data_IF_197302013616
#
_entry.id   IF_197302013616
#
_cell.length_a   1.000
_cell.length_b   1.000
_cell.length_c   1.000
_cell.angle_alpha   90.00
_cell.angle_beta   90.00
_cell.angle_gamma   90.00
#
_symmetry.space_group_name_H-M   'P 1'
#
loop_
_entity.id
_entity.type
_entity.pdbx_description
1 polymer ?
#
# COMPACT_ATOMS: atom_id res chain seq x y z
N UNK A 1 13.70 4.31 -24.17
CA UNK A 1 13.95 4.38 -22.63
C UNK A 1 14.04 2.96 -22.27
N UNK A 2 14.98 2.64 -21.94
CA UNK A 2 15.79 1.17 -21.68
C UNK A 2 14.01 0.82 -20.33
N UNK A 3 13.48 -0.46 -20.67
CA UNK A 3 12.58 -0.78 -19.56
C UNK A 3 13.81 -1.55 -18.34
N UNK A 4 13.41 -0.87 -17.32
CA UNK A 4 13.98 -0.86 -15.92
C UNK A 4 13.04 -2.49 -15.72
N UNK A 5 14.15 -3.73 -15.90
CA UNK A 5 13.98 -4.61 -15.37
C UNK A 5 13.68 -4.86 -13.97
N UNK A 6 12.19 -5.31 -13.65
CA UNK A 6 11.32 -5.23 -12.51
C UNK A 6 11.56 -6.52 -11.70
N UNK A 7 12.38 -6.54 -10.78
CA UNK A 7 12.94 -7.57 -9.81
C UNK A 7 12.04 -8.52 -9.04
N UNK A 8 10.50 -7.96 -8.71
CA UNK A 8 9.57 -8.16 -8.27
C UNK A 8 8.18 -7.99 -8.62
N UNK A 9 7.35 -8.86 -8.73
CA UNK A 9 5.88 -8.01 -8.86
C UNK A 9 5.15 -7.85 -7.55
N UNK A 10 4.59 -6.77 -7.77
CA UNK A 10 3.91 -6.37 -6.12
C UNK A 10 1.91 -6.45 -6.25
N UNK A 11 1.81 -7.00 -4.93
CA UNK A 11 0.39 -7.25 -4.37
C UNK A 11 0.39 -6.61 -3.41
N UNK A 12 -0.84 -6.68 -3.36
CA UNK A 12 -0.75 -5.20 -1.73
C UNK A 12 -2.31 -5.80 -0.96
N UNK A 13 -2.16 -6.14 0.07
CA UNK A 13 -3.67 -6.58 1.08
C UNK A 13 -3.64 -5.37 1.51
N UNK A 14 -5.11 -4.78 2.13
CA UNK A 14 -5.84 -3.80 2.28
C UNK A 14 -6.35 -4.00 3.61
N UNK A 15 -6.19 -3.46 5.04
CA UNK A 15 -7.38 -4.25 5.61
C UNK A 15 -8.09 -2.97 6.36
N UNK A 16 -9.43 -2.88 5.96
CA UNK A 16 -10.08 -1.60 6.59
C UNK A 16 -9.77 -0.68 5.23
N UNK A 17 -10.70 0.55 5.62
CA UNK A 17 -10.56 1.68 4.50
C UNK A 17 -9.21 2.22 4.03
N UNK A 18 -8.21 2.11 5.51
CA UNK A 18 -7.41 2.89 4.83
C UNK A 18 -6.56 2.20 4.03
N UNK A 19 -6.39 1.36 4.12
CA UNK A 19 -5.56 -0.36 3.11
C UNK A 19 -6.50 -0.20 1.61
N UNK A 20 -8.17 0.12 1.76
CA UNK A 20 -8.78 -0.03 0.02
C UNK A 20 -8.70 1.26 -0.58
N UNK A 21 -8.26 2.37 0.28
CA UNK A 21 -7.74 3.75 -0.41
C UNK A 21 -6.27 3.60 -1.19
N UNK A 22 -5.40 2.79 -0.57
CA UNK A 22 -4.31 2.85 -0.75
C UNK A 22 -4.22 1.81 -2.29
N UNK A 23 -5.05 0.62 -2.27
CA UNK A 23 -5.22 -0.14 -3.06
C UNK A 23 -5.63 0.77 -4.60
N UNK A 24 -6.77 1.26 -3.84
CA UNK A 24 -7.29 2.16 -4.78
C UNK A 24 -6.21 3.07 -5.83
N UNK A 25 -5.98 3.69 -5.43
CA UNK A 25 -4.67 4.45 -5.57
C UNK A 25 -3.77 3.66 -6.44
N UNK A 26 -3.51 2.55 -6.07
CA UNK A 26 -2.28 1.89 -6.74
C UNK A 26 -2.49 1.37 -8.10
N UNK A 27 -3.65 0.72 -7.77
CA UNK A 27 -4.42 -0.02 -9.25
C UNK A 27 -4.43 1.28 -10.63
N UNK A 28 -5.16 2.60 -9.67
CA UNK A 28 -4.94 3.76 -10.59
C UNK A 28 -4.04 4.32 -11.30
N UNK A 29 -3.08 3.87 -10.74
CA UNK A 29 -1.59 4.37 -10.95
C UNK A 29 -1.09 3.89 -12.61
N UNK A 30 -0.66 4.92 -13.05
CA UNK A 30 -0.16 4.71 -14.71
C UNK A 30 0.78 3.18 -14.40
N UNK A 31 1.94 3.52 -13.63
CA UNK A 31 3.11 2.46 -13.66
C UNK A 31 2.11 1.17 -13.32
N UNK A 32 1.34 0.73 -12.71
CA UNK A 32 0.56 -0.69 -12.62
C UNK A 32 0.23 -0.65 -13.75
N UNK A 33 -0.44 -0.30 -14.40
CA UNK A 33 -1.05 -0.14 -15.86
C UNK A 33 0.06 -0.37 -17.01
N UNK A 34 0.86 -0.26 -16.53
CA UNK A 34 2.14 -0.51 -17.83
C UNK A 34 2.61 -1.77 -17.39
N UNK A 35 2.69 -1.88 -16.05
CA UNK A 35 3.44 -3.11 -15.63
C UNK A 35 2.56 -4.95 -15.96
N UNK A 36 1.56 -4.32 -15.72
CA UNK A 36 0.13 -5.43 -16.24
C UNK A 36 0.67 -6.29 -17.67
N UNK A 37 1.20 -5.48 -18.60
CA UNK A 37 1.53 -5.68 -20.02
C UNK A 37 2.75 -6.43 -20.11
N UNK A 38 3.61 -6.61 -19.01
CA UNK A 38 4.80 -6.81 -19.09
C UNK A 38 4.81 -8.55 -19.28
N UNK A 39 5.05 -9.61 -20.19
CA UNK A 39 5.22 -10.90 -19.97
C UNK A 39 5.72 -11.34 -19.01
N UNK A 40 4.69 -12.35 -18.14
CA UNK A 40 5.56 -12.76 -16.46
C UNK A 40 5.23 -12.20 -15.30
N UNK A 41 4.45 -10.88 -15.63
CA UNK A 41 4.26 -9.95 -14.39
C UNK A 41 2.56 -10.26 -14.19
N UNK A 42 2.10 -10.70 -12.90
CA UNK A 42 0.44 -10.73 -12.49
C UNK A 42 0.78 -10.03 -11.33
N UNK A 43 -0.40 -9.26 -11.29
CA UNK A 43 -0.76 -8.47 -10.19
C UNK A 43 -2.04 -8.77 -9.39
N UNK A 44 -1.94 -9.26 -7.89
CA UNK A 44 -3.05 -9.35 -7.38
C UNK A 44 -3.50 -8.33 -6.15
N UNK A 45 -4.55 -7.82 -5.86
CA UNK A 45 -4.97 -7.34 -4.77
C UNK A 45 -6.22 -7.81 -3.93
N UNK A 46 -6.14 -7.33 -2.54
CA UNK A 46 -6.75 -7.73 -1.97
C UNK A 46 -7.34 -6.87 -0.43
N UNK A 47 -8.64 -6.50 -0.59
CA UNK A 47 -9.01 -5.72 0.05
C UNK A 47 -10.14 -6.38 0.95
N UNK A 48 -10.17 -5.86 2.52
CA UNK A 48 -10.99 -6.70 3.20
C UNK A 48 -11.38 -5.90 4.53
N UNK A 49 -12.82 -5.31 4.47
CA UNK A 49 -13.76 -4.54 5.74
C UNK A 49 -15.08 -5.01 6.17
N UNK A 50 -15.53 -4.60 6.75
CA UNK A 50 -16.52 -4.66 7.72
C UNK A 50 -17.43 -3.57 6.64
N UNK A 51 -17.01 -1.88 6.65
CA UNK A 51 -17.95 -0.95 6.08
C UNK A 51 -17.86 -1.61 4.10
N UNK A 52 -18.87 -1.46 4.16
CA UNK A 52 -18.86 -1.53 2.55
C UNK A 52 -19.16 -0.50 1.75
N UNK A 53 -19.17 0.41 2.22
CA UNK A 53 -18.31 2.26 1.40
C UNK A 53 -17.11 2.08 0.23
N UNK A 54 -16.39 1.89 1.05
CA UNK A 54 -14.77 1.87 0.88
C UNK A 54 -15.01 0.58 -0.50
N UNK A 55 -15.04 -1.07 -0.19
CA UNK A 55 -15.26 -1.80 -0.88
C UNK A 55 -15.59 -1.34 -2.17
N UNK A 56 -17.35 -1.02 -1.83
CA UNK A 56 -17.89 -0.44 -3.37
C UNK A 56 -16.99 0.56 -4.23
N UNK A 57 -16.68 1.47 -3.41
CA UNK A 57 -15.48 2.75 -4.00
C UNK A 57 -14.75 2.21 -4.98
N UNK A 58 -13.85 1.11 -4.47
CA UNK A 58 -13.11 0.32 -4.83
C UNK A 58 -13.19 -0.67 -5.92
N UNK A 59 -14.11 -1.30 -5.80
CA UNK A 59 -15.16 -2.22 -7.01
C UNK A 59 -15.49 -1.43 -8.02
N UNK A 60 -15.77 0.12 -7.79
CA UNK A 60 -15.86 1.03 -9.10
C UNK A 60 -15.31 0.88 -9.92
N UNK A 61 -13.56 1.74 -8.83
CA UNK A 61 -12.30 1.67 -9.87
C UNK A 61 -11.89 1.00 -10.15
N UNK A 62 -12.17 -0.55 -9.71
CA UNK A 62 -11.24 -1.88 -10.40
C UNK A 62 -11.99 -2.10 -11.43
N UNK A 63 -13.09 -1.30 -11.41
CA UNK A 63 -14.15 -1.91 -13.41
C UNK A 63 -13.57 -1.12 -13.93
N UNK A 64 -13.29 0.30 -13.72
CA UNK A 64 -12.97 1.08 -14.59
C UNK A 64 -11.03 0.84 -15.18
N UNK A 65 -11.00 0.05 -14.70
CA UNK A 65 -9.07 0.01 -14.87
C UNK A 65 -8.96 -1.29 -15.47
N UNK A 66 -9.86 -2.05 -15.07
CA UNK A 66 -9.74 -3.75 -16.04
C UNK A 66 -10.47 -3.30 -17.41
N UNK A 67 -11.74 -2.74 -17.77
CA UNK A 67 -12.14 -2.03 -18.86
C UNK A 67 -10.84 -1.27 -19.57
N UNK A 68 -10.29 -0.48 -18.88
CA UNK A 68 -8.99 0.51 -19.60
C UNK A 68 -8.05 -0.41 -20.14
N UNK A 69 -7.69 -1.49 -19.36
CA UNK A 69 -7.17 -2.65 -19.63
C UNK A 69 -7.63 -3.77 -20.96
N UNK A 70 -8.72 -3.93 -20.80
CA UNK A 70 -8.74 -4.90 -21.87
C UNK A 70 -9.43 -4.15 -23.33
N UNK A 71 -9.40 -2.75 -23.35
CA UNK A 71 -9.51 -1.79 -24.34
C UNK A 71 -8.19 -2.07 -25.22
N UNK A 72 -6.59 -1.49 -24.04
CA UNK A 72 -5.36 -2.13 -24.57
C UNK A 72 -5.13 -3.41 -25.06
N UNK A 73 -6.15 -4.56 -25.21
CA UNK A 73 -5.89 -6.13 -25.46
C UNK A 73 -4.90 -6.81 -24.29
N UNK A 74 -4.81 -6.25 -23.11
CA UNK A 74 -4.05 -6.78 -21.82
C UNK A 74 -5.24 -7.70 -21.18
N UNK A 75 -4.73 -9.12 -21.13
CA UNK A 75 -5.69 -10.75 -20.61
C UNK A 75 -5.89 -10.18 -19.45
N UNK A 76 -7.43 -10.55 -19.21
CA UNK A 76 -8.40 -10.23 -17.96
C UNK A 76 -7.30 -10.67 -16.79
N UNK A 77 -6.49 -12.04 -16.87
CA UNK A 77 -6.07 -12.87 -15.65
C UNK A 77 -4.89 -11.48 -15.21
N UNK A 78 -4.36 -11.00 -15.61
CA UNK A 78 -2.69 -9.87 -15.49
C UNK A 78 -3.07 -9.05 -14.27
N UNK A 79 -4.42 -8.04 -13.87
CA UNK A 79 -4.86 -7.59 -12.88
C UNK A 79 -5.74 -8.29 -11.88
N UNK A 80 -5.90 -9.14 -10.91
CA UNK A 80 -6.93 -9.33 -10.34
C UNK A 80 -7.06 -8.26 -8.95
N UNK A 81 -8.03 -8.16 -8.32
CA UNK A 81 -8.67 -7.72 -7.86
C UNK A 81 -10.03 -7.81 -6.53
N UNK A 82 -9.39 -8.62 -5.67
CA UNK A 82 -10.06 -8.88 -4.69
C UNK A 82 -11.02 -8.28 -3.80
N UNK A 83 -12.13 -8.21 -3.24
CA UNK A 83 -12.21 -7.26 -2.52
C UNK A 83 -13.89 -8.23 -1.73
N UNK A 84 -13.37 -7.80 -0.40
CA UNK A 84 -14.91 -8.55 0.32
C UNK A 84 -15.34 -7.74 1.65
N UNK A 85 -16.48 -8.20 1.41
CA UNK A 85 -16.92 -6.94 2.25
C UNK A 85 -17.55 -7.63 3.68
N UNK A 86 -16.85 -8.19 4.70
CA UNK A 86 -17.05 -9.08 5.54
C UNK A 86 -18.13 -8.89 6.47
N UNK A 87 -19.37 -9.94 6.65
CA UNK A 87 -20.65 -9.93 7.63
C UNK A 87 -20.67 -11.33 8.07
N UNK A 88 -21.51 -10.98 9.43
CA UNK A 88 -22.34 -12.10 9.93
C UNK A 88 -23.74 -11.93 9.96
N UNK A 89 -24.26 -13.65 9.81
CA UNK A 89 -25.63 -13.54 10.09
C UNK A 89 -26.71 -13.18 10.59
N UNK A 90 -26.52 -13.27 11.45
CA UNK A 90 -27.01 -13.16 12.84
C UNK A 90 -26.22 -12.62 14.07
N UNK A 91 -26.19 -11.40 15.26
CA UNK A 91 -25.41 -11.22 16.09
C UNK A 91 -25.09 -12.80 17.02
N UNK A 92 -26.45 -13.41 17.68
CA UNK A 92 -26.75 -14.49 17.93
C UNK A 92 -25.78 -15.71 17.68
N UNK A 93 -25.80 -15.93 16.10
CA UNK A 93 -24.94 -16.92 15.22
C UNK A 93 -23.00 -16.63 15.44
N UNK A 94 -22.97 -14.93 15.80
CA UNK A 94 -21.30 -14.73 16.06
C UNK A 94 -21.06 -14.80 17.29
N UNK A 95 -22.10 -14.84 18.46
CA UNK A 95 -21.76 -14.75 19.73
C UNK A 95 -21.32 -16.39 19.90
N UNK A 96 -22.49 -16.88 19.46
CA UNK A 96 -22.35 -18.68 19.63
C UNK A 96 -20.94 -19.20 19.28
N UNK A 97 -20.57 -18.71 18.01
CA UNK A 97 -19.58 -19.13 17.26
C UNK A 97 -17.87 -18.59 18.12
N UNK A 98 -18.08 -17.56 18.71
CA UNK A 98 -16.87 -17.00 19.39
C UNK A 98 -17.30 -17.67 21.00
N UNK A 99 -17.84 -18.62 21.64
CA UNK A 99 -18.14 -19.26 22.90
C UNK A 99 -17.35 -20.34 22.27
N UNK A 100 -18.42 -21.06 21.30
CA UNK A 100 -18.33 -22.71 21.28
C UNK A 100 -17.58 -23.23 19.95
N UNK A 101 -17.30 -22.40 18.95
CA UNK A 101 -16.87 -22.94 17.59
C UNK A 101 -15.67 -22.47 17.58
N UNK A 102 -15.02 -21.15 17.97
CA UNK A 102 -13.71 -20.67 17.73
C UNK A 102 -12.77 -21.27 18.39
N UNK A 103 -13.12 -21.96 19.78
CA UNK A 103 -11.87 -22.84 20.83
C UNK A 103 -11.87 -23.76 19.59
N UNK A 104 -12.78 -24.54 19.29
CA UNK A 104 -12.61 -26.30 18.41
C UNK A 104 -11.93 -25.69 17.36
N UNK A 105 -12.05 -24.92 16.56
CA UNK A 105 -11.26 -24.36 15.66
C UNK A 105 -9.53 -23.94 15.51
N UNK A 106 -9.34 -23.18 17.16
CA UNK A 106 -8.40 -23.18 17.53
C UNK A 106 -7.78 -24.47 18.03
N UNK A 107 -8.18 -25.30 18.77
CA UNK A 107 -7.64 -26.51 19.00
C UNK A 107 -7.20 -27.33 17.92
N UNK A 108 -7.99 -27.31 16.69
CA UNK A 108 -7.90 -28.34 15.07
C UNK A 108 -6.45 -27.81 14.72
N UNK A 109 -6.45 -26.34 14.95
CA UNK A 109 -5.05 -26.07 14.59
C UNK A 109 -3.55 -26.38 15.54
N UNK A 110 -3.95 -26.76 16.61
CA UNK A 110 -3.03 -27.18 17.44
C UNK A 110 -2.67 -25.98 18.41
N UNK A 111 -3.16 -24.55 18.40
CA UNK A 111 -3.73 -23.80 19.48
C UNK A 111 -4.10 -24.45 20.88
N UNK A 112 -3.32 -23.73 22.06
CA UNK A 112 -3.48 -24.32 23.02
C UNK A 112 -4.91 -23.29 23.62
N UNK A 113 -6.22 -24.08 23.95
CA UNK A 113 -7.52 -23.64 24.76
C UNK A 113 -7.87 -23.02 25.77
N UNK A 114 -7.32 -24.15 26.39
CA UNK A 114 -7.28 -24.66 28.03
C UNK A 114 -7.97 -23.05 29.00
N UNK A 115 -7.21 -21.89 28.64
CA UNK A 115 -7.33 -20.52 28.82
C UNK A 115 -8.30 -19.44 28.26
N UNK A 116 -9.17 -20.09 26.92
CA UNK A 116 -9.26 -19.52 26.56
C UNK A 116 -10.99 -18.64 26.80
N UNK A 117 -11.01 -17.53 26.58
CA UNK A 117 -12.39 -16.87 26.95
C UNK A 117 -12.65 -16.23 26.08
N UNK A 118 -14.01 -15.99 25.70
CA UNK A 118 -14.56 -14.99 24.82
C UNK A 118 -14.24 -13.88 25.04
N UNK A 119 -14.34 -12.73 24.14
CA UNK A 119 -13.43 -11.59 23.77
C UNK A 119 -15.04 -10.91 23.52
N UNK A 120 -15.85 -11.27 22.77
CA UNK A 120 -17.31 -10.41 22.84
C UNK A 120 -18.37 -11.10 23.81
N UNK A 121 -19.70 -10.53 24.14
CA UNK A 121 -20.41 -10.80 25.01
C UNK A 121 -21.73 -10.30 24.27
N UNK A 122 -22.82 -11.14 24.64
CA UNK A 122 -23.89 -10.90 24.22
C UNK A 122 -24.65 -9.57 24.35
N UNK A 123 -24.56 -9.00 25.67
CA UNK A 123 -24.77 -8.04 26.14
C UNK A 123 -23.82 -6.41 25.28
N UNK A 124 -22.93 -7.05 24.55
CA UNK A 124 -21.91 -6.26 23.87
C UNK A 124 -23.16 -5.34 22.74
N UNK A 125 -23.05 -3.97 22.85
CA UNK A 125 -23.90 -3.34 21.58
C UNK A 125 -23.39 -2.91 20.14
N UNK A 126 -23.84 -3.98 19.10
CA UNK A 126 -23.64 -3.61 17.43
C UNK A 126 -24.01 -2.97 17.02
N UNK A 127 -22.78 -2.02 16.60
CA UNK A 127 -23.46 -0.66 15.50
C UNK A 127 -23.62 -1.07 14.23
N UNK A 128 -24.50 -0.47 13.71
CA UNK A 128 -24.58 -0.68 12.25
C UNK A 128 -23.31 -0.79 11.23
N UNK A 129 -23.55 -1.78 10.82
CA UNK A 129 -22.46 -2.20 10.11
C UNK A 129 -22.35 -1.51 8.71
N UNK A 130 -23.29 -0.79 8.07
CA UNK A 130 -22.79 -0.05 7.18
C UNK A 130 -21.61 1.28 7.19
N UNK A 131 -21.95 1.75 8.22
CA UNK A 131 -20.18 2.90 8.44
C UNK A 131 -19.26 1.78 8.81
N UNK A 132 -19.12 0.38 9.79
CA UNK A 132 -18.40 -0.43 10.35
C UNK A 132 -18.07 -0.68 11.44
N UNK A 133 -17.29 -0.57 12.02
CA UNK A 133 -17.44 -1.41 13.67
C UNK A 133 -17.48 -0.48 14.68
N UNK A 134 -17.64 0.93 14.27
CA UNK A 134 -17.21 2.01 15.62
C UNK A 134 -16.04 1.64 15.89
N UNK A 135 -14.67 1.31 15.49
CA UNK A 135 -13.64 0.96 16.03
C UNK A 135 -13.62 -0.05 16.63
N UNK A 136 -14.92 -0.74 16.69
CA UNK A 136 -14.98 -2.15 17.87
C UNK A 136 -14.10 -2.91 17.16
N UNK A 137 -12.68 -2.90 17.69
CA UNK A 137 -11.59 -3.98 17.21
C UNK A 137 -12.09 -5.84 17.56
N UNK A 138 -12.85 -6.16 18.72
CA UNK A 138 -13.20 -7.24 19.28
C UNK A 138 -14.04 -7.46 18.44
N UNK A 139 -14.79 -6.68 17.85
CA UNK A 139 -16.15 -7.36 16.76
C UNK A 139 -15.85 -7.00 15.72
N UNK A 140 -15.04 -6.63 15.37
CA UNK A 140 -13.79 -7.11 13.67
C UNK A 140 -13.48 -8.35 13.61
N UNK A 141 -12.68 -8.82 15.26
CA UNK A 141 -11.81 -10.13 14.91
C UNK A 141 -13.06 -10.97 14.99
N UNK A 142 -14.27 -10.56 15.75
CA UNK A 142 -15.03 -11.81 15.30
C UNK A 142 -15.41 -11.82 14.23
N UNK A 143 -16.17 -10.91 13.87
CA UNK A 143 -16.83 -11.46 12.41
C UNK A 143 -15.86 -11.56 10.92
N UNK A 144 -14.40 -11.45 11.26
CA UNK A 144 -13.47 -11.95 10.67
C UNK A 144 -13.25 -13.74 11.15
N UNK A 145 -12.89 -13.67 12.06
CA UNK A 145 -12.87 -15.22 12.68
C UNK A 145 -14.15 -16.33 12.29
N UNK A 146 -15.25 -15.76 12.47
CA UNK A 146 -16.33 -16.25 11.78
C UNK A 146 -16.45 -16.51 10.17
N UNK A 147 -16.27 -15.91 9.46
CA UNK A 147 -15.50 -15.79 7.98
C UNK A 147 -14.57 -16.60 7.52
N UNK A 148 -13.73 -16.87 8.44
CA UNK A 148 -12.44 -17.70 8.43
C UNK A 148 -12.69 -19.04 8.48
N UNK A 149 -13.19 -19.28 9.17
CA UNK A 149 -13.30 -20.74 10.00
C UNK A 149 -14.80 -21.34 10.13
N UNK A 150 -15.78 -20.75 9.75
CA UNK A 150 -17.04 -20.81 9.55
C UNK A 150 -17.22 -21.18 8.07
N UNK A 151 -17.34 -19.80 7.33
CA UNK A 151 -18.41 -19.04 6.39
C UNK A 151 -17.00 -19.98 4.95
N UNK A 152 -15.68 -19.99 5.37
CA UNK A 152 -14.88 -20.41 4.52
C UNK A 152 -14.79 -19.20 3.48
N UNK A 153 -15.25 -17.74 3.86
CA UNK A 153 -15.23 -16.55 2.83
C UNK A 153 -13.21 -16.19 2.31
N UNK A 154 -12.97 -16.01 3.28
CA UNK A 154 -11.49 -15.38 3.94
C UNK A 154 -10.69 -16.48 3.15
N UNK A 155 -10.65 -17.96 3.59
CA UNK A 155 -9.77 -18.97 2.96
C UNK A 155 -10.07 -18.84 1.27
N UNK A 156 -10.83 -19.02 1.17
CA UNK A 156 -11.42 -18.99 -0.74
C UNK A 156 -10.79 -17.69 -1.33
N UNK A 157 -10.94 -16.59 -0.48
CA UNK A 157 -10.07 -15.14 -0.96
C UNK A 157 -8.97 -15.19 -0.70
N UNK A 158 -8.33 -15.58 -0.02
CA UNK A 158 -6.39 -15.72 0.33
C UNK A 158 -6.16 -17.17 -0.68
N UNK A 159 -6.63 -18.05 -0.85
CA UNK A 159 -6.47 -19.39 -2.02
C UNK A 159 -6.53 -18.31 -3.47
N UNK A 160 -7.30 -17.75 -3.70
CA UNK A 160 -7.49 -16.90 -5.01
C UNK A 160 -6.04 -15.98 -5.05
N UNK A 161 -6.08 -14.74 -4.01
CA UNK A 161 -4.75 -14.50 -3.98
C UNK A 161 -3.26 -15.10 -4.42
N UNK A 162 -3.01 -16.21 -3.57
CA UNK A 162 -1.84 -17.09 -4.09
C UNK A 162 -2.05 -17.96 -5.23
N UNK A 163 -3.12 -18.07 -5.64
CA UNK A 163 -3.35 -18.88 -6.52
C UNK A 163 -2.68 -18.04 -8.19
N UNK A 164 -2.99 -16.02 -7.66
CA UNK A 164 -2.17 -15.57 -8.70
C UNK A 164 -0.83 -15.53 -8.39
N UNK A 165 -0.68 -14.99 -7.33
CA UNK A 165 0.60 -14.78 -7.48
C UNK A 165 1.65 -16.22 -7.90
N UNK A 166 1.38 -17.52 -7.83
CA UNK A 166 1.97 -18.48 -8.59
C UNK A 166 2.00 -18.56 -9.96
N UNK A 167 1.37 -17.55 -10.69
CA UNK A 167 1.75 -17.24 -12.01
C UNK A 167 2.85 -16.42 -12.05
N UNK A 168 2.96 -15.62 -11.48
CA UNK A 168 4.63 -14.72 -11.64
C UNK A 168 5.68 -15.73 -11.83
N UNK A 169 6.55 -14.87 -12.85
CA UNK A 169 7.86 -15.56 -12.97
C UNK A 169 8.75 -14.73 -12.42
N UNK A 170 8.49 -13.49 -11.87
CA UNK A 170 9.55 -12.58 -11.24
C UNK A 170 8.70 -13.29 -9.63
N UNK A 171 9.68 -12.62 -8.36
CA UNK A 171 9.60 -12.73 -7.18
C UNK A 171 8.03 -12.01 -6.90
N UNK A 172 7.01 -12.23 -6.37
CA UNK A 172 6.17 -11.96 -5.73
C UNK A 172 6.38 -11.13 -4.95
N UNK A 173 6.40 -9.82 -4.11
CA UNK A 173 6.14 -9.00 -2.96
C UNK A 173 5.29 -8.42 -2.51
N UNK A 174 4.80 -8.76 -1.49
CA UNK A 174 3.18 -8.34 -0.97
C UNK A 174 3.44 -7.53 0.32
N UNK A 175 2.45 -6.22 0.37
CA UNK A 175 2.29 -5.32 0.65
C UNK A 175 0.97 -5.32 2.14
N UNK A 176 1.01 -5.44 3.37
CA UNK A 176 0.33 -5.71 3.94
C UNK A 176 -0.13 -4.46 4.53
N UNK A 177 -1.54 -4.07 4.24
CA UNK A 177 -1.37 -2.78 4.74
C UNK A 177 -2.57 -2.44 5.83
N UNK A 178 -2.83 -1.45 6.37
CA UNK A 178 -3.40 -1.43 7.85
C UNK A 178 -3.43 0.05 8.94
N UNK A 179 -4.91 0.35 9.12
CA UNK A 179 -4.76 1.32 10.47
C UNK A 179 -4.84 1.07 11.30
N UNK A 180 -4.33 1.65 12.25
CA UNK A 180 -4.40 1.68 13.83
C UNK A 180 -5.48 2.27 14.55
N UNK A 181 -5.83 3.75 13.95
CA UNK A 181 -7.27 3.73 14.46
C UNK A 181 -7.90 3.57 14.27
N UNK A 182 -8.26 2.58 13.14
CA UNK A 182 -9.86 2.14 12.62
C UNK A 182 -10.20 0.25 13.25
N UNK A 183 -11.07 0.37 13.11
CA UNK A 183 -11.72 -1.00 14.13
C UNK A 183 -11.41 -2.21 13.40
N UNK A 184 -11.30 -2.04 11.64
CA UNK A 184 -11.52 -3.51 11.05
C UNK A 184 -9.79 -3.91 10.84
N UNK A 185 -9.28 -3.01 10.31
CA UNK A 185 -7.70 -2.77 10.55
C UNK A 185 -6.87 -3.73 11.17
N UNK A 186 -7.39 -3.05 12.31
CA UNK A 186 -6.91 -2.88 13.79
C UNK A 186 -6.37 -4.24 14.70
N UNK A 187 -8.14 -4.69 14.23
CA UNK A 187 -8.67 -5.76 14.82
C UNK A 187 -8.58 -7.12 14.33
N UNK A 188 -8.15 -7.32 12.63
CA UNK A 188 -7.83 -8.31 12.41
C UNK A 188 -6.88 -8.81 11.69
N UNK A 189 -5.40 -7.82 11.72
CA UNK A 189 -4.38 -7.70 11.24
C UNK A 189 -3.77 -8.89 11.52
N UNK A 190 -3.58 -9.42 13.24
CA UNK A 190 -2.92 -10.53 13.94
C UNK A 190 -3.77 -12.10 13.04
N UNK A 191 -5.18 -12.09 13.08
CA UNK A 191 -5.50 -13.36 12.67
C UNK A 191 -5.20 -13.56 11.27
N UNK A 192 -5.56 -12.48 10.86
CA UNK A 192 -5.32 -12.65 9.27
C UNK A 192 -3.54 -12.87 8.50
N UNK A 193 -2.89 -12.23 9.08
CA UNK A 193 -1.52 -12.13 9.02
C UNK A 193 -0.90 -14.10 9.21
N UNK A 194 -1.29 -14.97 10.47
CA UNK A 194 -1.47 -15.52 10.43
C UNK A 194 -1.54 -16.59 9.34
N UNK A 195 -3.08 -16.34 8.87
CA UNK A 195 -3.33 -17.61 7.94
C UNK A 195 -3.05 -16.68 6.56
N UNK A 196 -2.53 -15.25 5.98
CA UNK A 196 -1.70 -15.26 5.28
C UNK A 196 -0.43 -15.84 5.08
N UNK A 197 0.04 -15.67 6.50
CA UNK A 197 1.40 -16.63 6.28
C UNK A 197 1.36 -18.42 6.05
N UNK A 198 0.04 -18.98 6.71
CA UNK A 198 -0.49 -20.15 6.57
C UNK A 198 -0.59 -20.72 5.13
N UNK A 199 -1.65 -19.78 4.18
CA UNK A 199 -1.38 -19.72 3.00
C UNK A 199 -0.62 -19.55 1.85
N UNK A 200 0.53 -18.67 2.06
CA UNK A 200 1.71 -18.15 0.98
C UNK A 200 3.01 -18.85 1.48
N UNK A 201 3.00 -19.25 3.04
CA UNK A 201 4.86 -20.17 3.63
C UNK A 201 5.61 -18.72 3.76
N UNK A 202 6.54 -19.41 4.18
CA UNK A 202 7.57 -18.66 4.52
C UNK A 202 8.30 -17.67 3.88
N UNK A 203 8.22 -18.18 2.54
CA UNK A 203 9.23 -18.11 1.11
C UNK A 203 8.97 -16.58 0.76
N UNK A 204 7.27 -16.39 0.38
CA UNK A 204 7.07 -15.20 -0.06
C UNK A 204 7.01 -14.01 1.12
N UNK A 205 8.02 -12.89 0.49
CA UNK A 205 8.18 -11.39 1.37
C UNK A 205 7.18 -11.23 1.56
N UNK A 206 6.75 -10.06 3.12
CA UNK A 206 5.60 -9.74 3.57
C UNK A 206 6.15 -8.70 3.99
N UNK A 207 5.66 -7.60 3.62
CA UNK A 207 6.08 -6.11 4.29
C UNK A 207 4.89 -5.35 4.96
N UNK A 208 4.72 -5.33 6.55
CA UNK A 208 3.82 -4.65 6.97
C UNK A 208 4.03 -3.49 6.63
N UNK A 209 2.36 -2.22 6.27
CA UNK A 209 2.21 -1.11 6.61
C UNK A 209 1.87 -0.76 7.21
N UNK A 210 1.69 -0.36 8.35
CA UNK A 210 0.67 0.55 9.40
C UNK A 210 0.70 1.80 9.27
N UNK A 211 -0.62 1.94 9.43
CA UNK A 211 -0.73 3.61 9.36
C UNK A 211 -1.17 3.90 10.69
N UNK A 212 -0.40 4.87 11.02
CA UNK A 212 -0.74 5.98 12.23
C UNK A 212 -1.73 6.30 12.36
N UNK A 213 -2.08 6.78 13.58
CA UNK A 213 -3.56 7.51 13.49
C UNK A 213 -2.88 9.47 13.61
N UNK A 214 -3.73 10.02 13.17
CA UNK A 214 -3.45 11.58 12.74
C UNK A 214 -3.78 12.58 14.08
N UNK A 215 -3.19 13.42 14.10
CA UNK A 215 -3.32 14.24 14.66
C UNK A 215 -4.59 15.02 15.01
N UNK A 216 -5.78 14.70 13.94
CA UNK A 216 -7.12 15.01 13.59
C UNK A 216 -8.04 14.21 13.23
N UNK A 217 -7.32 13.02 13.78
CA UNK A 217 -8.27 11.52 14.12
C UNK A 217 -8.99 12.23 15.58
N UNK A 218 -10.06 11.17 15.97
CA UNK A 218 -10.64 11.66 17.40
C UNK A 218 -9.49 10.72 18.63
N UNK A 219 -10.00 11.05 19.59
CA UNK A 219 -9.48 10.15 21.26
C UNK A 219 -9.14 8.43 21.27
N UNK A 220 -10.26 8.46 20.71
CA UNK A 220 -10.53 6.95 20.53
C UNK A 220 -9.54 6.45 19.68
N UNK A 221 -9.77 6.91 18.03
CA UNK A 221 -8.36 6.84 17.44
C UNK A 221 -6.74 6.28 17.79
N UNK A 222 -6.75 7.60 18.24
CA UNK A 222 -5.35 8.33 19.08
C UNK A 222 -5.15 6.99 19.99
N UNK A 223 -5.69 7.09 20.81
CA UNK A 223 -5.57 6.28 22.42
C UNK A 223 -6.16 4.89 22.31
N UNK A 224 -7.10 4.24 22.99
CA UNK A 224 -7.68 2.73 22.74
C UNK A 224 -7.30 1.93 21.72
N UNK A 225 -7.96 2.15 20.68
CA UNK A 225 -7.41 1.80 19.32
C UNK A 225 -6.33 1.32 19.12
N UNK A 226 -5.00 2.62 18.88
CA UNK A 226 -3.37 2.32 18.25
C UNK A 226 -3.06 1.83 19.67
N UNK A 227 -3.22 2.02 21.14
CA UNK A 227 -2.55 1.56 21.67
C UNK A 227 -2.69 0.27 22.03
N UNK A 228 -3.54 -0.36 21.72
CA UNK A 228 -3.62 -1.86 22.05
C UNK A 228 -3.40 -2.54 20.78
N UNK A 229 -3.69 -1.84 19.90
CA UNK A 229 -2.89 -2.45 18.79
C UNK A 229 -1.20 -2.36 18.88
N UNK A 230 -0.84 -1.56 19.03
CA UNK A 230 0.82 -1.60 18.90
C UNK A 230 1.29 -2.54 19.98
N UNK A 231 0.23 -2.79 21.50
CA UNK A 231 1.07 -3.46 22.19
C UNK A 231 0.87 -4.79 21.22
N UNK A 232 -0.26 -5.71 21.12
CA UNK A 232 -0.37 -6.58 20.41
C UNK A 232 0.70 -7.15 19.38
N UNK A 233 0.76 -6.16 18.34
CA UNK A 233 1.96 -6.03 17.60
C UNK A 233 3.22 -6.19 18.14
N UNK A 234 3.87 -5.56 19.27
CA UNK A 234 4.77 -5.48 19.61
C UNK A 234 4.98 -7.12 20.59
N UNK A 235 3.94 -7.43 21.04
CA UNK A 235 3.46 -9.30 21.34
C UNK A 235 4.14 -10.21 20.66
N UNK A 236 3.55 -9.91 19.11
CA UNK A 236 3.70 -10.42 18.08
C UNK A 236 5.70 -10.58 17.51
N UNK A 237 6.00 -9.36 17.52
CA UNK A 237 7.27 -9.07 16.97
C UNK A 237 8.55 -9.50 17.75
N UNK A 238 8.47 -9.27 19.19
CA UNK A 238 9.25 -9.23 20.06
C UNK A 238 9.85 -10.40 19.94
N UNK A 239 11.40 -10.38 20.68
CA UNK A 239 12.37 -11.76 20.89
C UNK A 239 11.73 -12.63 22.81
N UNK A 240 11.07 -11.82 23.58
CA UNK A 240 10.34 -11.87 24.31
C UNK A 240 9.31 -12.98 24.37
N UNK A 241 8.81 -13.21 23.26
CA UNK A 241 7.58 -14.43 22.86
C UNK A 241 7.76 -15.07 22.60
N UNK A 242 8.82 -16.23 22.90
CA UNK A 242 9.05 -17.42 23.22
C UNK A 242 7.96 -17.66 24.07
N UNK A 243 7.33 -16.97 25.24
CA UNK A 243 6.09 -17.53 25.58
C UNK A 243 4.90 -17.61 25.10
N UNK A 244 4.43 -16.29 24.37
CA UNK A 244 3.43 -16.58 23.18
C UNK A 244 3.51 -17.76 22.37
N UNK A 245 4.21 -18.18 21.74
CA UNK A 245 4.96 -19.41 21.17
C UNK A 245 4.63 -20.23 21.82
N UNK A 246 4.82 -20.41 22.68
CA UNK A 246 5.05 -22.05 23.92
C UNK A 246 3.68 -21.65 24.21
N UNK A 247 3.21 -20.73 24.46
CA UNK A 247 1.43 -20.41 24.97
C UNK A 247 0.26 -21.30 23.94
N UNK A 248 0.55 -20.39 22.67
CA UNK A 248 -0.15 -20.35 21.62
C UNK A 248 0.20 -21.15 20.38
N UNK A 249 1.27 -21.66 20.01
CA UNK A 249 2.08 -22.26 19.28
C UNK A 249 2.63 -21.42 17.81
N UNK A 250 3.66 -22.17 17.11
CA UNK A 250 4.35 -21.28 16.30
C UNK A 250 3.82 -20.70 15.00
N UNK A 251 2.14 -20.65 14.82
CA UNK A 251 1.40 -19.98 13.82
C UNK A 251 1.52 -18.30 14.65
N UNK A 252 1.86 -17.95 15.33
CA UNK A 252 2.20 -16.91 16.39
C UNK A 252 3.45 -16.02 15.94
N UNK A 253 4.62 -17.01 15.65
CA UNK A 253 5.38 -16.46 15.02
C UNK A 253 5.63 -15.18 14.21
N UNK A 254 6.45 -14.21 14.19
CA UNK A 254 6.36 -13.24 13.52
C UNK A 254 6.12 -13.14 12.02
N UNK A 255 5.10 -12.53 11.23
CA UNK A 255 4.81 -12.72 10.20
C UNK A 255 5.40 -11.79 9.21
N UNK A 256 5.58 -11.34 9.50
CA UNK A 256 6.64 -10.46 8.57
C UNK A 256 7.92 -10.47 8.08
N UNK A 257 8.24 -10.15 7.50
CA UNK A 257 9.63 -10.05 6.41
C UNK A 257 10.45 -8.70 7.33
N UNK A 258 9.13 -7.70 6.99
CA UNK A 258 9.77 -6.26 7.68
C UNK A 258 8.37 -5.16 7.61
N UNK A 259 8.33 -4.44 8.75
CA UNK A 259 6.99 -3.93 9.14
C UNK A 259 7.46 -2.07 9.21
N UNK A 260 6.75 -1.29 8.59
CA UNK A 260 7.07 0.44 8.62
C UNK A 260 5.81 1.07 9.29
N UNK A 261 6.14 1.73 10.08
CA UNK A 261 5.19 2.83 10.79
C UNK A 261 5.08 4.07 9.81
N UNK A 262 3.83 4.32 9.69
CA UNK A 262 3.54 5.10 8.47
C UNK A 262 2.86 6.53 9.47
N UNK A 263 3.45 7.98 9.52
CA UNK A 263 3.09 8.53 10.26
C UNK A 263 2.10 9.67 9.21
N UNK A 264 1.31 9.98 9.81
CA UNK A 264 0.36 11.35 9.31
C UNK A 264 0.35 12.68 9.39
N UNK A 265 0.67 12.62 10.96
CA UNK A 265 0.83 13.95 12.04
C UNK A 265 1.71 14.98 10.87
N UNK A 266 2.83 14.27 10.72
CA UNK A 266 3.31 15.31 9.57
C UNK A 266 3.47 15.82 8.16
N UNK A 267 2.54 15.54 7.59
CA UNK A 267 2.20 15.52 6.40
C UNK A 267 0.73 16.61 6.94
N UNK A 268 0.20 15.82 7.41
CA UNK A 268 -0.92 16.80 8.03
C UNK A 268 -1.02 18.11 8.31
N UNK A 269 -0.16 18.33 9.70
CA UNK A 269 0.51 19.62 9.90
C UNK A 269 1.26 20.26 8.70
N UNK A 270 1.52 20.25 7.48
CA UNK A 270 1.76 20.62 6.12
C UNK A 270 0.86 21.42 5.32
N UNK A 271 -0.91 20.01 5.51
CA UNK A 271 -2.01 20.30 4.56
C UNK A 271 -2.99 20.82 5.22
N UNK A 272 -3.00 21.20 6.67
CA UNK A 272 -3.77 20.86 7.10
C UNK A 272 -5.67 20.45 6.88
N UNK A 273 -5.30 19.56 6.08
CA UNK A 273 -6.71 18.83 5.63
C UNK A 273 -6.38 17.42 5.60
N UNK A 274 -6.98 16.37 6.09
CA UNK A 274 -7.38 15.30 6.19
C UNK A 274 -7.22 14.71 4.92
N UNK A 275 -8.28 14.58 4.23
CA UNK A 275 -8.38 14.49 2.79
C UNK A 275 -7.05 14.51 1.70
N UNK A 276 -6.21 15.72 2.07
CA UNK A 276 -4.92 15.98 1.56
C UNK A 276 -3.86 14.87 1.78
N UNK A 277 -4.46 14.89 2.94
CA UNK A 277 -2.80 13.98 3.91
C UNK A 277 -3.33 12.62 3.76
N UNK A 278 -4.26 11.86 3.42
CA UNK A 278 -4.46 10.96 3.19
C UNK A 278 -3.98 10.41 1.51
N UNK A 279 -4.41 11.37 0.36
CA UNK A 279 -3.86 11.29 -0.91
C UNK A 279 -2.54 11.16 -1.00
N UNK A 280 -1.68 12.01 -0.37
CA UNK A 280 -0.36 12.33 0.08
C UNK A 280 0.06 11.19 0.74
N UNK A 281 -0.30 10.51 1.55
CA UNK A 281 0.34 9.06 1.95
C UNK A 281 0.03 8.08 1.18
N UNK A 282 -1.57 7.90 0.54
CA UNK A 282 -1.40 6.94 -0.26
C UNK A 282 -0.63 6.70 -1.39
N UNK A 283 -0.13 7.90 -1.77
CA UNK A 283 0.57 7.90 -3.23
C UNK A 283 2.26 7.86 -2.83
N UNK A 284 2.56 8.16 -1.86
CA UNK A 284 3.82 8.13 -0.67
C UNK A 284 3.92 6.60 -0.78
N UNK A 285 2.91 5.69 -0.44
CA UNK A 285 3.01 4.50 -0.29
C UNK A 285 3.03 3.72 -1.91
N UNK A 286 2.69 3.86 -2.17
CA UNK A 286 2.46 3.51 -3.90
C UNK A 286 4.28 3.73 -4.25
N UNK A 287 4.31 4.78 -4.28
CA UNK A 287 5.83 4.95 -4.43
C UNK A 287 6.93 4.11 -3.80
N UNK A 288 6.83 4.05 -3.04
CA UNK A 288 7.46 3.25 -1.96
C UNK A 288 7.73 1.75 -2.59
N UNK A 289 6.17 1.11 -2.76
CA UNK A 289 6.22 -0.38 -3.36
C UNK A 289 7.41 -0.25 -4.43
N UNK A 290 6.92 0.38 -5.55
CA UNK A 290 7.45 0.75 -6.97
C UNK A 290 9.36 0.78 -6.48
N UNK A 291 9.27 1.37 -5.45
CA UNK A 291 10.95 1.67 -5.28
C UNK A 291 11.77 0.35 -4.29
N UNK A 292 10.85 -0.62 -3.57
CA UNK A 292 11.15 -1.76 -2.67
C UNK A 292 11.22 -2.36 -3.99
N UNK A 293 10.15 -2.95 -5.23
CA UNK A 293 10.07 -3.64 -6.17
C UNK A 293 11.22 -3.52 -7.04
N UNK A 294 11.54 -2.60 -7.26
CA UNK A 294 13.34 -2.30 -8.13
C UNK A 294 14.42 -2.67 -7.66
N UNK A 295 14.70 -3.37 -6.14
CA UNK A 295 15.05 -3.99 -5.70
C UNK A 295 15.40 -5.57 -5.58
N UNK A 296 16.62 -6.57 -5.84
CA UNK A 296 16.60 -7.52 -5.30
C UNK A 296 15.76 -7.85 -4.08
N UNK A 297 15.30 -9.11 -3.52
CA UNK A 297 14.65 -9.18 -2.51
C UNK A 297 15.62 -9.01 -1.49
N UNK A 298 16.92 -10.18 -1.44
CA UNK A 298 17.81 -10.58 -0.47
C UNK A 298 18.22 -8.99 -0.06
N UNK A 299 19.26 -8.31 -1.01
CA UNK A 299 19.36 -7.56 -0.72
C UNK A 299 18.43 -6.29 0.10
N UNK A 300 17.57 -6.37 -0.81
CA UNK A 300 15.84 -5.26 0.05
C UNK A 300 15.85 -5.80 1.11
N UNK A 301 16.05 -6.84 1.96
CA UNK A 301 15.59 -7.40 3.21
C UNK A 301 16.70 -7.53 4.12
N UNK A 302 17.89 -7.12 3.70
CA UNK A 302 18.99 -6.82 4.34
C UNK A 302 19.18 -5.57 5.01
N UNK A 303 18.61 -4.66 3.57
CA UNK A 303 18.71 -3.05 4.04
C UNK A 303 17.48 -2.62 4.70
N UNK A 304 16.24 -2.87 4.48
CA UNK A 304 15.12 -2.38 5.22
C UNK A 304 15.21 -3.36 6.34
N UNK A 305 15.63 -4.59 6.95
CA UNK A 305 15.86 -4.98 8.40
C UNK A 305 15.60 -6.11 9.08
N UNK A 306 15.78 -7.20 8.18
CA UNK A 306 15.68 -8.08 9.26
C UNK A 306 16.67 -8.31 10.34
N UNK A 307 16.36 -7.78 11.65
CA UNK A 307 16.34 -7.44 13.17
C UNK A 307 18.27 -8.30 13.23
N UNK A 308 18.97 -8.63 12.02
CA UNK A 308 20.24 -8.31 12.58
C UNK A 308 21.08 -7.35 13.41
N UNK A 309 20.74 -6.36 12.96
CA UNK A 309 21.75 -5.03 12.88
C UNK A 309 21.72 -4.18 14.33
N UNK A 310 20.41 -4.50 15.55
CA UNK A 310 20.03 -3.59 15.79
C UNK A 310 19.03 -4.56 17.03
N UNK A 311 19.41 -4.84 18.17
CA UNK A 311 18.79 -5.30 19.30
C UNK A 311 17.61 -6.01 18.49
N UNK A 312 16.80 -6.71 20.11
CA UNK A 312 15.68 -7.37 20.22
C UNK A 312 14.06 -6.86 19.81
N UNK A 313 14.54 -5.55 19.40
CA UNK A 313 13.25 -4.33 19.21
C UNK A 313 13.18 -4.01 17.56
N UNK A 314 14.01 -4.36 17.13
CA UNK A 314 14.23 -4.02 15.30
C UNK A 314 13.45 -4.16 14.28
N UNK A 315 12.69 -4.69 14.68
CA UNK A 315 11.29 -5.11 13.49
C UNK A 315 10.07 -3.94 12.55
N UNK A 316 10.11 -3.21 13.35
CA UNK A 316 9.48 -1.80 12.80
C UNK A 316 10.00 -0.64 12.95
N UNK A 317 9.79 -0.14 11.54
CA UNK A 317 10.62 0.58 11.02
C UNK A 317 9.93 1.60 10.77
N UNK A 318 10.32 3.36 11.51
CA UNK A 318 9.24 4.38 11.40
C UNK A 318 9.49 4.70 9.87
N UNK A 319 8.45 5.12 9.05
CA UNK A 319 9.02 5.29 7.54
C UNK A 319 8.20 6.59 7.80
N UNK A 320 9.49 7.38 7.38
CA UNK A 320 9.25 8.99 6.92
C UNK A 320 9.75 9.22 5.01
N UNK A 321 8.78 10.11 4.69
CA UNK A 321 9.55 10.18 2.86
C UNK A 321 9.30 11.75 2.90
N UNK A 322 10.77 12.27 2.50
CA UNK A 322 10.85 13.72 1.89
C UNK A 322 10.86 13.44 0.05
N UNK A 323 9.74 14.27 -0.09
CA UNK A 323 8.90 14.40 -1.50
C UNK A 323 9.91 15.37 -2.12
N UNK A 324 11.16 15.28 -3.10
CA UNK A 324 11.49 16.35 -3.61
C UNK A 324 10.91 16.35 -5.16
N UNK A 325 10.40 17.69 -5.31
CA UNK A 325 9.55 18.11 -6.33
C UNK A 325 10.06 19.02 -6.97
N UNK A 326 11.06 18.58 -8.23
CA UNK A 326 11.92 18.92 -9.27
C UNK A 326 10.33 20.00 -10.24
N UNK A 327 10.68 21.23 -9.71
CA UNK A 327 9.39 21.73 -11.36
C UNK A 327 9.83 21.85 -12.32
N UNK A 328 9.88 20.30 -12.95
CA UNK A 328 9.86 20.47 -14.62
C UNK A 328 9.01 20.66 -15.73
N UNK A 329 7.76 20.89 -14.77
CA UNK A 329 6.64 21.68 -16.06
C UNK A 329 6.84 22.72 -16.18
N UNK A 330 7.49 23.62 -15.32
CA UNK A 330 7.54 25.38 -15.08
C UNK A 330 8.56 25.18 -16.07
N UNK A 331 9.94 24.53 -16.51
CA UNK A 331 10.33 24.48 -17.22
C UNK A 331 10.35 24.18 -18.66
N UNK A 332 9.89 23.05 -18.61
CA UNK A 332 8.92 22.47 -19.86
C UNK A 332 8.11 23.70 -20.47
N UNK A 333 7.47 24.36 -20.28
CA UNK A 333 6.36 25.60 -19.97
C UNK A 333 7.13 27.22 -20.42
N UNK A 334 8.51 27.22 -19.91
CA UNK A 334 9.35 28.36 -19.51
C UNK A 334 9.93 28.19 -21.35
N UNK A 335 9.93 27.25 -21.68
CA UNK A 335 11.21 26.32 -22.96
C UNK A 335 10.11 26.71 -23.89
N UNK A 336 9.14 25.56 -24.30
CA UNK A 336 7.99 25.53 -25.06
C UNK A 336 7.77 27.62 -25.19
N UNK A 337 7.73 27.98 -24.40
CA UNK A 337 7.17 29.71 -24.80
C UNK A 337 9.00 30.25 -25.43
N UNK A 338 9.80 29.77 -24.95
CA UNK A 338 10.63 30.50 -25.61
C UNK A 338 11.22 30.15 -27.39
N UNK A 339 10.44 28.50 -27.47
CA UNK A 339 10.59 27.75 -28.77
C UNK A 339 9.77 28.65 -29.87
N UNK A 340 8.07 28.99 -28.99
CA UNK A 340 7.19 29.51 -29.90
C UNK A 340 7.36 31.30 -30.36
N UNK A 341 8.52 31.88 -29.55
CA UNK A 341 8.95 32.94 -29.94
C UNK A 341 9.87 33.33 -30.66
N UNK A 342 10.84 31.93 -30.40
CA UNK A 342 11.69 31.97 -32.07
C UNK A 342 10.99 31.30 -33.04
N UNK A 343 10.23 30.46 -33.18
CA UNK A 343 9.61 30.25 -34.17
C UNK A 343 8.68 31.23 -34.85
N UNK A 344 8.18 32.17 -34.38
CA UNK A 344 7.38 33.75 -34.33
C UNK A 344 8.96 34.99 -35.33
N UNK A 345 9.57 34.91 -34.33
CA UNK A 345 10.77 35.46 -35.24
C UNK A 345 11.13 35.42 -36.55
N UNK A 346 11.78 33.40 -36.58
CA UNK A 346 12.19 32.98 -37.92
C UNK A 346 10.71 33.07 -39.13
N UNK A 347 9.97 33.37 -38.32
CA UNK A 347 8.44 33.21 -39.33
C UNK A 347 8.41 34.72 -39.97
N UNK A 348 8.71 35.90 -38.84
CA UNK A 348 8.84 37.34 -39.59
C UNK A 348 9.88 37.33 -40.71
N UNK A 349 11.04 37.46 -40.11
CA UNK A 349 12.47 37.02 -40.85
C UNK A 349 12.39 36.16 -42.04
N UNK A 350 11.29 35.39 -42.21
CA UNK A 350 11.54 34.65 -43.41
C UNK A 350 10.78 35.26 -44.77
N UNK A 351 9.33 35.90 -43.53
CA UNK A 351 8.28 36.19 -44.47
C UNK A 351 8.67 37.90 -45.30
N UNK A 352 9.36 38.58 -44.91
CA UNK A 352 10.17 39.86 -45.38
C UNK A 352 11.47 39.69 -46.18
N UNK A 353 12.48 38.57 -47.22
CA UNK A 353 12.86 38.95 -47.53
C UNK A 353 14.12 39.32 -47.61
N UNK A 354 14.37 40.05 -46.19
CA UNK A 354 15.27 41.39 -46.13
C UNK A 354 16.20 40.23 -45.33
N UNK A 355 17.22 40.02 -46.27
CA UNK A 355 18.68 39.65 -45.67
C UNK A 355 19.79 40.72 -45.84
N UNK A 356 19.40 41.75 -44.58
CA UNK A 356 19.83 42.81 -44.47
C UNK A 356 21.51 41.71 -43.71
N UNK A 357 22.57 42.49 -43.83
CA UNK A 357 23.95 42.08 -43.07
C UNK A 357 23.71 41.78 -40.95
N UNK A 358 22.72 42.80 -40.89
CA UNK A 358 22.00 43.56 -39.53
C UNK A 358 21.32 41.92 -39.21
N UNK A 359 20.95 41.31 -39.62
CA UNK A 359 19.57 40.29 -39.47
C UNK A 359 20.67 38.84 -39.43
N UNK A 360 22.15 39.12 -39.73
CA UNK A 360 22.67 37.65 -39.32
C UNK A 360 23.45 37.94 -38.18
N UNK A 361 23.83 39.43 -37.64
CA UNK A 361 23.95 39.38 -36.40
C UNK A 361 23.12 38.66 -35.52
N UNK A 362 22.09 39.62 -35.62
CA UNK A 362 20.71 39.59 -34.95
C UNK A 362 20.60 37.55 -34.32
N UNK A 363 20.53 37.26 -35.30
CA UNK A 363 20.74 35.25 -35.50
C UNK A 363 22.12 34.81 -34.71
N UNK A 364 23.02 35.13 -35.14
CA UNK A 364 24.17 34.78 -34.41
C UNK A 364 23.88 35.30 -32.98
N UNK A 365 23.31 36.26 -32.87
CA UNK A 365 23.46 36.80 -31.21
C UNK A 365 22.41 35.32 -31.28
N UNK A 366 21.24 36.03 -30.81
CA UNK A 366 20.17 34.70 -30.66
C UNK A 366 20.83 33.48 -30.55
N UNK A 367 21.36 32.71 -31.65
CA UNK A 367 22.00 31.36 -31.33
C UNK A 367 23.10 31.37 -30.36
N UNK A 368 23.64 31.93 -30.18
CA UNK A 368 24.83 32.45 -29.28
C UNK A 368 24.28 32.47 -28.15
N UNK A 369 23.35 32.94 -27.37
CA UNK A 369 22.56 33.49 -25.99
C UNK A 369 21.96 32.36 -25.95
N UNK A 370 21.51 31.26 -27.04
CA UNK A 370 20.76 29.68 -26.69
C UNK A 370 21.72 28.90 -26.20
N UNK A 371 22.93 28.77 -27.19
CA UNK A 371 24.24 28.06 -26.81
C UNK A 371 24.80 28.24 -25.06
N UNK A 372 24.82 29.66 -24.54
CA UNK A 372 25.39 30.19 -23.35
C UNK A 372 24.29 29.30 -22.47
N UNK A 373 22.82 29.75 -22.94
CA UNK A 373 21.53 29.61 -22.39
C UNK A 373 21.80 27.68 -21.71
N UNK A 374 22.14 26.74 -22.87
CA UNK A 374 21.79 25.42 -23.20
C UNK A 374 23.37 24.91 -21.80
N UNK A 375 24.09 25.72 -22.28
CA UNK A 375 25.47 25.26 -21.40
C UNK A 375 25.12 25.05 -20.19
N UNK A 376 24.95 26.71 -19.49
CA UNK A 376 24.38 26.73 -17.89
C UNK A 376 23.13 25.74 -17.58
N UNK A 377 22.42 25.43 -18.57
CA UNK A 377 21.15 24.42 -18.32
C UNK A 377 21.67 23.18 -18.08
N UNK A 378 22.94 22.54 -18.84
CA UNK A 378 23.25 21.21 -18.62
C UNK A 378 25.19 21.15 -17.55
N UNK A 379 25.11 22.07 -17.27
CA UNK A 379 25.51 22.55 -16.42
C UNK A 379 25.56 22.45 -14.86
N UNK A 380 24.14 23.50 -14.80
CA UNK A 380 23.00 23.26 -13.66
C UNK A 380 22.84 21.74 -13.34
N UNK A 381 22.07 20.76 -14.60
CA UNK A 381 21.78 19.35 -14.58
C UNK A 381 22.99 18.65 -14.08
N UNK A 382 24.37 18.74 -14.41
CA UNK A 382 25.55 17.83 -13.52
C UNK A 382 26.05 18.18 -12.64
N UNK A 383 25.43 19.34 -12.02
CA UNK A 383 25.48 19.70 -10.57
C UNK A 383 24.70 19.44 -9.33
N UNK A 384 23.28 18.75 -9.93
CA UNK A 384 22.35 18.32 -9.60
C UNK A 384 22.02 16.44 -9.53
N UNK A 385 22.73 16.19 -10.35
CA UNK A 385 22.89 14.94 -10.70
C UNK A 385 24.18 13.97 -9.00
N UNK A 386 23.46 13.93 -8.13
CA UNK A 386 23.51 13.36 -6.78
C UNK A 386 24.24 12.00 -7.23
N UNK A 387 25.36 11.77 -7.07
CA UNK A 387 26.13 10.41 -6.68
C UNK A 387 25.77 9.59 -5.74
#
# INVERSE_FOLDING_TARGET
MSSRKLFNSIHMIGLGGAGANIIETYISDERTRRIVQDTGVYISTLAIDVADGDIKRLNGAGNRVLKRLAEQGVPPDKLQIITESVKFPTPDAMFKFVNEGYPKFMSQEGLNTKNYKPWVSAAMEIPPLVGGVARQRGLSKAIYALNYYQLATINRLLSNFRNQLSKCLVTPLVFTIFGLGGGTGSGIIFDFMRHLRLTLGKQVPIIGLMILPCDADDAAAKGASAYAAINELNLLMGKEYSGVVEMFGSPYENPFNSMFAVALSPVYSKTGKLPETHRAIDQAIVDIAYTLSSFDVADMLDHIGSGQRRGPDSNLNLLTMIKVVYPVNIYIEAAKTQLSRLELYRGILSEENIVLEGDKRILSFIENELKEYYRDYLKAMKTYSIE
#
